data_IF_311875943758
#
_entry.id   IF_311875943758
#
_cell.length_a   1.000
_cell.length_b   1.000
_cell.length_c   1.000
_cell.angle_alpha   90.00
_cell.angle_beta   90.00
_cell.angle_gamma   90.00
#
_symmetry.space_group_name_H-M   'P 1'
#
loop_
_entity.id
_entity.type
_entity.pdbx_description
1 polymer ?
#
# COMPACT_ATOMS: atom_id res chain seq x y z
N UNK A 1 -0.08 5.30 18.91
CA UNK A 1 -0.12 6.47 19.46
C UNK A 1 1.16 7.75 18.82
N UNK A 2 1.29 8.51 18.15
CA UNK A 2 2.06 9.54 18.12
C UNK A 2 2.17 10.53 18.24
N UNK A 3 3.71 11.05 18.01
CA UNK A 3 4.04 12.36 19.21
C UNK A 3 3.65 13.47 17.73
N UNK A 4 3.26 14.56 18.65
CA UNK A 4 3.20 16.04 17.92
C UNK A 4 4.54 16.24 17.09
N UNK A 5 4.69 15.96 15.74
CA UNK A 5 5.68 15.97 14.67
C UNK A 5 6.46 15.27 14.29
N UNK A 6 5.68 13.96 14.92
CA UNK A 6 6.36 12.77 15.02
C UNK A 6 5.48 12.25 13.63
N UNK A 7 6.40 11.32 12.60
CA UNK A 7 5.94 10.40 12.03
C UNK A 7 5.34 9.01 12.66
N UNK A 8 3.86 8.64 12.16
CA UNK A 8 3.46 7.32 12.67
C UNK A 8 3.53 6.65 11.26
N UNK A 9 4.38 4.92 11.65
CA UNK A 9 4.26 4.43 10.15
C UNK A 9 3.50 3.02 10.51
N UNK A 10 2.75 2.50 9.53
CA UNK A 10 1.55 1.03 9.30
C UNK A 10 1.86 0.68 7.86
N UNK A 11 2.84 -0.59 8.56
CA UNK A 11 3.65 -1.08 7.15
C UNK A 11 3.04 -2.67 7.67
N UNK A 12 2.58 -2.88 5.57
CA UNK A 12 1.96 -4.14 5.93
C UNK A 12 2.37 -4.78 4.62
N UNK A 13 3.17 -6.03 4.20
CA UNK A 13 3.91 -7.33 3.24
C UNK A 13 2.77 -7.73 2.61
N UNK A 14 2.89 -8.92 2.18
CA UNK A 14 2.14 -10.11 1.62
C UNK A 14 3.12 -10.15 0.42
N UNK A 15 3.82 -11.77 0.71
CA UNK A 15 4.35 -12.34 -0.07
C UNK A 15 3.50 -13.33 -1.28
N UNK A 16 3.42 -13.53 -2.48
CA UNK A 16 2.75 -14.10 -3.09
C UNK A 16 3.79 -14.84 -4.68
N UNK A 17 3.57 -16.31 -4.32
CA UNK A 17 4.37 -16.91 -5.31
C UNK A 17 3.23 -17.20 -6.69
N UNK A 18 4.04 -17.45 -7.82
CA UNK A 18 3.16 -17.80 -8.86
C UNK A 18 3.89 -18.28 -9.84
N UNK A 19 3.58 -19.12 -10.58
CA UNK A 19 4.39 -20.09 -12.23
C UNK A 19 4.27 -18.64 -12.68
N UNK A 20 5.74 -18.21 -13.03
CA UNK A 20 6.13 -17.36 -13.95
C UNK A 20 6.77 -17.46 -15.22
N UNK A 21 7.22 -19.04 -15.43
CA UNK A 21 7.56 -19.48 -16.71
C UNK A 21 7.60 -20.97 -16.38
N UNK A 22 8.31 -21.68 -17.34
CA UNK A 22 7.94 -23.37 -17.33
C UNK A 22 9.44 -23.24 -18.05
N UNK A 23 10.18 -24.08 -17.64
CA UNK A 23 11.63 -24.80 -17.89
C UNK A 23 11.42 -26.26 -18.69
N UNK A 24 11.87 -26.22 -20.09
CA UNK A 24 11.96 -27.62 -20.85
C UNK A 24 13.60 -27.76 -21.00
N UNK A 25 13.84 -28.68 -20.81
CA UNK A 25 15.97 -29.17 -21.15
C UNK A 25 15.69 -29.43 -22.80
N UNK A 26 16.31 -28.52 -23.17
CA UNK A 26 16.44 -28.69 -24.77
C UNK A 26 15.49 -27.37 -25.72
N UNK A 27 15.02 -26.16 -24.43
CA UNK A 27 13.93 -25.42 -25.60
C UNK A 27 15.18 -23.80 -25.13
N UNK A 28 15.31 -22.60 -25.94
CA UNK A 28 15.67 -21.63 -25.16
C UNK A 28 14.09 -21.17 -24.68
N UNK A 29 14.23 -21.33 -23.26
CA UNK A 29 13.09 -20.70 -22.39
C UNK A 29 12.35 -19.30 -22.87
N UNK A 30 10.91 -19.29 -23.38
CA UNK A 30 10.70 -17.96 -23.92
C UNK A 30 9.78 -17.52 -22.02
N UNK A 31 10.63 -17.29 -21.56
CA UNK A 31 9.97 -16.06 -20.02
C UNK A 31 9.33 -14.72 -20.60
N UNK A 32 8.94 -14.03 -20.14
CA UNK A 32 7.79 -12.82 -20.32
C UNK A 32 8.27 -12.45 -18.83
N UNK A 33 9.02 -12.58 -17.55
CA UNK A 33 9.76 -11.98 -16.86
C UNK A 33 11.21 -12.57 -16.74
N UNK A 34 12.33 -12.25 -17.36
CA UNK A 34 13.48 -12.62 -17.48
C UNK A 34 14.42 -13.71 -18.20
N UNK A 35 15.27 -13.55 -18.51
CA UNK A 35 15.34 -14.89 -18.94
C UNK A 35 16.90 -15.33 -17.74
N UNK A 36 16.70 -16.61 -17.50
CA UNK A 36 17.73 -17.10 -16.64
C UNK A 36 17.08 -18.72 -17.27
N UNK A 37 18.82 -19.15 -17.37
CA UNK A 37 18.86 -20.65 -17.63
C UNK A 37 18.33 -21.24 -16.58
N UNK A 38 17.48 -22.42 -17.62
CA UNK A 38 16.78 -23.52 -16.80
C UNK A 38 17.53 -24.51 -16.32
N UNK A 39 17.61 -25.00 -15.06
CA UNK A 39 18.70 -26.05 -14.46
C UNK A 39 18.17 -27.49 -14.35
N UNK A 40 16.55 -27.44 -14.61
CA UNK A 40 16.00 -28.63 -14.33
C UNK A 40 14.61 -28.45 -15.29
N UNK A 41 13.64 -29.52 -15.85
CA UNK A 41 12.27 -29.45 -16.34
C UNK A 41 11.09 -29.04 -14.90
N UNK A 42 10.05 -28.20 -15.20
CA UNK A 42 9.45 -27.95 -14.67
C UNK A 42 8.81 -26.41 -14.07
N UNK A 43 7.80 -26.34 -13.62
CA UNK A 43 7.59 -24.84 -13.14
C UNK A 43 8.94 -23.90 -12.63
N UNK A 44 9.02 -22.58 -13.18
CA UNK A 44 9.93 -21.51 -12.62
C UNK A 44 8.66 -21.13 -12.14
N UNK A 45 8.88 -20.89 -10.37
CA UNK A 45 8.42 -19.78 -9.89
C UNK A 45 8.90 -18.38 -9.81
N UNK A 46 7.84 -17.29 -9.83
CA UNK A 46 8.38 -15.79 -9.06
C UNK A 46 7.41 -15.69 -7.69
N UNK A 47 8.50 -14.29 -7.68
CA UNK A 47 7.32 -13.95 -6.28
C UNK A 47 7.06 -12.72 -6.32
N UNK A 48 6.06 -12.41 -6.03
CA UNK A 48 5.59 -10.69 -5.62
C UNK A 48 4.69 -9.97 -4.55
N UNK A 49 5.66 -9.59 -4.03
CA UNK A 49 5.60 -8.65 -2.89
C UNK A 49 4.17 -7.59 -2.84
N UNK A 50 2.94 -7.80 -2.46
CA UNK A 50 2.08 -6.84 -2.20
C UNK A 50 2.15 -5.82 -0.78
N UNK A 51 1.77 -4.65 -0.83
CA UNK A 51 2.25 -3.92 0.31
C UNK A 51 1.33 -3.17 0.47
N UNK A 52 1.19 -2.54 1.62
CA UNK A 52 0.14 -1.25 2.16
C UNK A 52 1.34 -0.41 2.78
N UNK A 53 1.92 0.53 2.58
CA UNK A 53 2.48 1.87 3.72
C UNK A 53 1.74 3.07 3.78
N UNK A 54 1.90 2.98 5.84
CA UNK A 54 0.97 4.47 5.64
C UNK A 54 1.86 5.47 6.54
N UNK A 55 1.95 6.54 5.79
CA UNK A 55 3.01 7.79 7.20
C UNK A 55 2.11 8.80 7.62
N UNK A 56 1.78 8.90 8.53
CA UNK A 56 1.13 9.93 9.07
C UNK A 56 1.56 10.81 10.14
N UNK A 57 1.53 12.15 10.05
CA UNK A 57 2.71 12.95 10.85
C UNK A 57 1.64 14.17 10.90
N UNK A 58 1.11 14.42 12.39
CA UNK A 58 0.16 15.14 12.77
C UNK A 58 1.17 16.93 13.30
N UNK A 59 0.76 17.22 13.16
CA UNK A 59 1.30 18.36 13.49
C UNK A 59 0.28 19.60 13.93
N UNK A 60 0.64 19.71 15.93
CA UNK A 60 -0.80 20.78 16.13
C UNK A 60 -0.40 22.11 16.17
N UNK A 61 -1.73 22.48 15.86
CA UNK A 61 -1.51 24.47 15.60
C UNK A 61 -1.72 24.77 16.64
N UNK A 62 -1.49 26.13 16.61
CA UNK A 62 -1.46 27.00 17.96
C UNK A 62 -2.96 27.17 18.41
N UNK A 63 -4.52 26.92 17.53
CA UNK A 63 -5.77 27.16 17.39
C UNK A 63 -6.59 25.98 17.78
N UNK A 64 -5.57 24.79 18.33
CA UNK A 64 -5.52 23.02 18.24
C UNK A 64 -6.43 22.69 17.18
N UNK A 65 -6.57 22.95 15.64
CA UNK A 65 -6.51 22.38 14.90
C UNK A 65 -5.10 21.12 14.58
N UNK A 66 -5.27 20.21 14.36
CA UNK A 66 -4.25 19.26 13.71
C UNK A 66 -3.95 19.28 12.52
N UNK A 67 -2.67 19.69 12.10
CA UNK A 67 -2.58 19.02 10.53
C UNK A 67 -1.80 17.97 10.50
N UNK A 68 -2.29 16.97 9.30
CA UNK A 68 -1.96 15.50 9.56
C UNK A 68 -1.31 15.23 7.82
N UNK A 69 -0.41 15.47 7.92
CA UNK A 69 0.51 14.97 6.89
C UNK A 69 0.53 13.49 6.84
N UNK A 70 -0.21 13.04 5.40
CA UNK A 70 -0.58 11.94 5.17
C UNK A 70 0.04 11.43 3.79
N UNK A 71 0.73 10.15 4.00
CA UNK A 71 1.33 9.80 2.36
C UNK A 71 0.74 7.91 2.57
N UNK A 72 0.02 7.60 2.29
CA UNK A 72 -0.59 6.19 1.66
C UNK A 72 0.36 5.74 0.13
N UNK A 73 0.97 4.48 0.22
CA UNK A 73 1.34 3.55 -0.69
C UNK A 73 0.94 2.71 -0.89
N UNK A 74 -0.01 2.36 -1.90
CA UNK A 74 -0.15 0.59 -1.91
C UNK A 74 -0.20 -0.35 -3.51
N UNK A 75 0.38 -0.94 -2.70
CA UNK A 75 0.86 -2.08 -4.11
C UNK A 75 -0.02 -3.30 -3.73
N UNK A 76 -1.22 -3.53 -5.02
CA UNK A 76 -1.79 -4.97 -4.31
C UNK A 76 -1.87 -5.56 -6.03
N UNK A 77 -2.06 -7.30 -5.51
CA UNK A 77 -1.80 -8.05 -6.59
C UNK A 77 -3.38 -7.99 -6.42
N UNK A 78 -4.02 -7.52 -7.52
CA UNK A 78 -5.42 -8.38 -7.97
C UNK A 78 -5.63 -9.26 -8.59
N UNK A 79 -4.89 -9.95 -9.58
CA UNK A 79 -5.27 -11.27 -9.92
C UNK A 79 -4.22 -12.04 -10.57
N UNK A 80 -4.09 -13.08 -10.38
CA UNK A 80 -3.05 -13.87 -11.30
C UNK A 80 -3.84 -14.39 -12.53
N UNK A 81 -3.74 -14.29 -13.72
CA UNK A 81 -4.17 -14.57 -15.09
C UNK A 81 -3.47 -15.47 -15.47
N UNK A 82 -3.96 -16.44 -15.64
CA UNK A 82 -3.32 -18.04 -16.82
C UNK A 82 -3.03 -17.44 -18.31
N UNK A 83 -2.13 -17.66 -18.29
CA UNK A 83 -1.25 -17.30 -20.34
C UNK A 83 -1.37 -18.93 -20.15
N UNK A 84 -1.86 -19.41 -21.67
CA UNK A 84 -1.81 -20.62 -22.23
C UNK A 84 -0.61 -20.58 -22.89
N UNK A 85 0.68 -21.26 -23.13
CA UNK A 85 1.68 -21.74 -23.66
C UNK A 85 2.01 -22.71 -24.13
N UNK A 86 2.80 -23.56 -25.46
CA UNK A 86 2.96 -24.77 -26.05
C UNK A 86 3.68 -25.67 -25.05
N UNK A 87 4.15 -25.00 -23.96
CA UNK A 87 4.87 -26.21 -22.37
C UNK A 87 3.86 -26.17 -21.40
N UNK A 88 2.79 -25.04 -21.39
CA UNK A 88 1.60 -25.30 -20.07
C UNK A 88 1.30 -24.06 -19.88
N UNK A 89 0.49 -23.69 -18.74
CA UNK A 89 -0.03 -22.56 -18.34
C UNK A 89 0.68 -22.04 -17.46
N UNK A 90 1.32 -20.56 -17.38
CA UNK A 90 2.04 -19.83 -16.90
C UNK A 90 0.97 -18.71 -16.30
N UNK A 91 1.62 -17.70 -15.16
CA UNK A 91 0.91 -17.21 -14.39
C UNK A 91 1.04 -15.72 -14.79
N UNK A 92 0.36 -14.77 -15.01
CA UNK A 92 0.85 -13.30 -15.23
C UNK A 92 0.11 -11.98 -13.91
N UNK A 93 1.07 -11.87 -13.10
CA UNK A 93 0.26 -11.03 -11.90
C UNK A 93 0.07 -9.69 -12.51
N UNK A 94 -1.58 -9.54 -12.51
CA UNK A 94 -2.29 -8.33 -12.42
C UNK A 94 -1.93 -7.12 -11.38
N UNK A 95 -0.88 -6.50 -10.94
CA UNK A 95 -0.97 -5.31 -9.65
C UNK A 95 -1.57 -3.95 -9.80
N UNK A 96 -2.05 -3.76 -9.20
CA UNK A 96 -2.67 -1.83 -8.95
C UNK A 96 -1.32 -1.35 -8.11
N UNK A 97 -0.87 -0.28 -8.85
CA UNK A 97 -0.31 0.71 -7.45
C UNK A 97 -0.75 1.74 -7.00
N UNK A 98 -0.65 2.62 -6.50
CA UNK A 98 -1.10 3.65 -6.19
C UNK A 98 -0.66 4.58 -4.98
N UNK A 99 -0.66 5.72 -4.89
CA UNK A 99 0.02 6.52 -3.92
C UNK A 99 -0.65 7.88 -3.63
N UNK A 100 -0.80 7.93 -2.48
CA UNK A 100 -1.46 9.50 -1.97
C UNK A 100 -0.87 10.15 -1.35
N UNK A 101 -0.58 11.75 -1.70
CA UNK A 101 0.12 12.07 -0.70
C UNK A 101 -0.72 13.43 -0.17
N UNK A 102 -0.72 14.42 0.84
CA UNK A 102 -1.83 15.49 1.31
C UNK A 102 -1.69 16.18 2.37
N UNK A 103 -2.12 16.90 2.69
CA UNK A 103 -2.13 17.64 3.88
C UNK A 103 -3.63 17.45 4.39
N UNK A 104 -4.03 17.32 5.12
CA UNK A 104 -5.09 17.02 6.39
C UNK A 104 -5.85 17.79 7.31
N UNK A 105 -6.67 18.56 7.42
CA UNK A 105 -6.80 19.44 8.91
C UNK A 105 -7.64 18.82 9.34
N UNK A 106 -7.65 18.34 10.28
CA UNK A 106 -8.97 17.03 11.44
C UNK A 106 -8.48 18.25 12.61
N UNK A 107 -9.84 17.43 13.19
CA UNK A 107 -10.26 18.17 14.52
C UNK A 107 -10.39 16.94 15.50
N UNK A 108 -9.89 17.32 16.86
CA UNK A 108 -9.87 15.96 17.69
C UNK A 108 -11.00 15.65 17.85
N UNK A 109 -11.35 13.84 17.57
CA UNK A 109 -12.06 13.28 18.27
C UNK A 109 -13.33 13.22 17.08
N UNK A 110 -13.01 13.88 15.78
CA UNK A 110 -13.98 14.29 14.77
C UNK A 110 -13.31 13.34 12.92
N UNK A 111 -14.11 12.06 13.05
CA UNK A 111 -13.64 11.68 11.68
C UNK A 111 -13.67 12.39 10.33
N UNK A 112 -12.26 12.46 9.96
CA UNK A 112 -12.46 13.07 8.28
C UNK A 112 -12.04 12.41 7.67
N UNK A 113 -13.38 12.35 6.30
CA UNK A 113 -13.05 11.31 5.36
C UNK A 113 -12.04 11.50 4.43
N UNK A 114 -11.28 10.86 3.64
CA UNK A 114 -10.29 11.51 2.58
C UNK A 114 -11.38 11.05 1.53
N UNK A 115 -11.85 12.00 0.45
CA UNK A 115 -12.05 11.35 -0.47
C UNK A 115 -11.44 11.67 -1.59
N UNK A 116 -10.07 11.72 -2.00
CA UNK A 116 -9.13 12.31 -2.57
C UNK A 116 -8.87 10.16 -3.23
N UNK A 117 -9.00 10.31 -4.47
CA UNK A 117 -8.87 9.55 -5.33
C UNK A 117 -8.25 8.03 -5.26
N UNK A 118 -8.63 7.42 -4.66
CA UNK A 118 -8.14 6.26 -3.62
C UNK A 118 -8.22 4.99 -5.00
N UNK A 119 -7.30 4.12 -5.15
CA UNK A 119 -6.73 2.98 -5.42
C UNK A 119 -8.34 2.17 -4.91
N UNK A 120 -9.01 1.38 -6.03
CA UNK A 120 -9.91 0.49 -5.87
C UNK A 120 -10.89 1.41 -5.31
N UNK A 121 -11.16 2.49 -5.08
CA UNK A 121 -12.71 2.70 -4.99
C UNK A 121 -12.90 2.69 -3.35
N UNK A 122 -11.76 2.39 -2.38
CA UNK A 122 -11.76 2.24 -1.17
C UNK A 122 -12.04 3.46 -0.38
N UNK A 123 -12.92 3.65 0.24
CA UNK A 123 -13.28 4.89 1.29
C UNK A 123 -11.78 4.91 2.66
N UNK A 124 -11.19 5.89 2.47
CA UNK A 124 -10.27 6.31 4.03
C UNK A 124 -10.93 7.26 4.64
N UNK A 125 -10.66 6.99 6.43
CA UNK A 125 -10.84 8.10 6.95
C UNK A 125 -9.80 7.97 7.85
N UNK A 126 -9.38 9.78 8.31
CA UNK A 126 -8.76 9.80 9.62
C UNK A 126 -8.99 10.34 10.64
N UNK A 127 -9.10 9.73 11.78
CA UNK A 127 -9.42 10.32 13.08
C UNK A 127 -7.63 10.53 13.80
N UNK A 128 -7.38 12.13 14.28
CA UNK A 128 -7.08 12.25 15.52
C UNK A 128 -7.43 12.46 16.92
N UNK A 129 -6.60 11.55 17.55
CA UNK A 129 -6.95 12.05 19.24
C UNK A 129 -6.08 12.81 19.36
N UNK A 130 -5.91 13.62 20.79
CA UNK A 130 -4.96 14.63 21.06
C UNK A 130 -4.95 14.55 22.26
N UNK A 131 -3.86 14.17 23.26
CA UNK A 131 -3.51 14.14 24.79
C UNK A 131 -2.65 14.85 24.98
N UNK A 132 -3.02 15.28 26.57
CA UNK A 132 -4.12 15.44 26.95
C UNK A 132 -4.92 16.14 26.40
N UNK A 133 -6.68 16.00 26.77
CA UNK A 133 -7.43 16.31 25.91
C UNK A 133 -7.49 18.27 26.49
N UNK A 134 -7.54 19.17 25.19
CA UNK A 134 -7.00 20.52 25.32
C UNK A 134 -8.98 20.83 25.25
N UNK A 135 -9.35 21.04 26.78
CA UNK A 135 -10.30 21.77 26.52
C UNK A 135 -10.41 23.35 26.39
N UNK A 136 -10.19 23.89 25.08
CA UNK A 136 -10.13 25.49 25.03
C UNK A 136 -11.25 25.80 26.15
N UNK A 137 -10.13 26.28 27.33
CA UNK A 137 -11.04 27.05 28.25
C UNK A 137 -11.52 28.54 27.61
N UNK A 138 -12.93 28.08 27.73
CA UNK A 138 -13.83 29.26 27.62
C UNK A 138 -13.19 30.29 28.86
N UNK A 139 -12.51 31.50 27.72
CA UNK A 139 -12.11 32.57 29.00
C UNK A 139 -13.50 33.96 28.75
N UNK A 140 -14.39 33.08 29.95
CA UNK A 140 -15.29 34.45 30.18
C UNK A 140 -14.40 35.76 31.07
N UNK A 141 -14.27 37.01 30.02
CA UNK A 141 -13.95 38.16 30.24
C UNK A 141 -15.50 38.86 30.58
#
# INVERSE_FOLDING_TARGET
MVGNGQPGVIQSEVESTFVSGLCSKGAIAVTYVGSDSCSQNGPKHGTLTSSLFITATPTVQPNGTVLVKLQIAERHLDALVDAKSPLGTVQLPVVTESTYSGLIAVRAGEHTPINALVPNGKQWEVTASVYPEVHAVAGDQ
#
